data_IF_511125868782
#
_entry.id   IF_511125868782
#
_cell.length_a   1.000
_cell.length_b   1.000
_cell.length_c   1.000
_cell.angle_alpha   90.00
_cell.angle_beta   90.00
_cell.angle_gamma   90.00
#
_symmetry.space_group_name_H-M   'P 1'
#
loop_
_entity.id
_entity.type
_entity.pdbx_description
1 polymer ?
#
# COMPACT_ATOMS: atom_id res chain seq x y z
N UNK A 1 4.48 -16.43 -35.42
CA UNK A 1 3.17 -17.02 -34.79
C UNK A 1 3.34 -15.58 -33.70
N UNK A 2 2.40 -14.38 -34.15
CA UNK A 2 2.14 -12.96 -33.30
C UNK A 2 1.82 -13.21 -32.41
N UNK A 3 2.04 -12.92 -30.89
CA UNK A 3 1.27 -13.04 -29.69
C UNK A 3 0.26 -11.64 -29.90
N UNK A 4 -0.85 -12.30 -30.04
CA UNK A 4 -1.82 -10.88 -29.65
C UNK A 4 -1.51 -10.62 -28.03
N UNK A 5 -1.23 -8.78 -28.58
CA UNK A 5 -1.10 -7.74 -27.64
C UNK A 5 -2.71 -7.85 -27.42
N UNK A 6 -2.65 -8.41 -26.04
CA UNK A 6 -3.86 -7.68 -24.89
C UNK A 6 -4.16 -6.56 -24.90
N UNK A 7 -5.42 -6.35 -25.43
CA UNK A 7 -5.92 -4.99 -25.53
C UNK A 7 -5.88 -4.01 -24.52
N UNK A 8 -5.17 -3.11 -23.72
CA UNK A 8 -4.84 -2.42 -22.93
C UNK A 8 -6.19 -1.29 -23.06
N UNK A 9 -7.19 -1.53 -22.33
CA UNK A 9 -8.41 -1.15 -21.97
C UNK A 9 -7.41 0.48 -21.09
N UNK A 10 -6.99 1.23 -21.26
CA UNK A 10 -6.69 2.63 -20.69
C UNK A 10 -8.20 2.97 -20.08
N UNK A 11 -8.03 2.42 -19.11
CA UNK A 11 -9.40 3.06 -17.98
C UNK A 11 -8.54 4.32 -17.39
N UNK A 12 -9.96 5.48 -17.53
CA UNK A 12 -9.54 6.93 -16.75
C UNK A 12 -8.83 6.37 -15.04
N UNK A 13 -9.30 5.21 -14.43
CA UNK A 13 -9.13 4.71 -13.14
C UNK A 13 -7.42 3.69 -13.36
N UNK A 14 -7.64 3.09 -13.95
CA UNK A 14 -6.10 2.38 -14.54
C UNK A 14 -4.97 3.13 -14.35
N UNK A 15 -4.86 4.44 -14.79
CA UNK A 15 -4.20 5.22 -15.37
C UNK A 15 -3.65 5.80 -14.28
N UNK A 16 -5.06 6.27 -13.45
CA UNK A 16 -4.95 7.47 -12.12
C UNK A 16 -4.33 6.36 -11.05
N UNK A 17 -4.59 4.99 -11.23
CA UNK A 17 -3.89 4.53 -9.88
C UNK A 17 -2.42 3.86 -10.31
N UNK A 18 -2.35 3.49 -11.52
CA UNK A 18 -0.58 3.54 -12.07
C UNK A 18 0.23 4.75 -11.89
N UNK A 19 -0.45 6.19 -11.86
CA UNK A 19 0.29 7.35 -11.79
C UNK A 19 0.72 7.34 -10.46
N UNK A 20 -0.51 7.09 -9.13
CA UNK A 20 -0.22 7.61 -8.00
C UNK A 20 0.63 6.26 -7.35
N UNK A 21 0.60 4.46 -7.61
CA UNK A 21 1.44 3.74 -7.19
C UNK A 21 2.83 3.96 -7.49
N UNK A 22 2.97 4.75 -8.70
CA UNK A 22 4.89 5.03 -9.24
C UNK A 22 4.89 6.19 -8.48
N UNK A 23 4.09 7.09 -8.34
CA UNK A 23 4.87 7.85 -7.01
C UNK A 23 5.13 7.93 -5.80
N UNK A 24 4.00 6.68 -5.19
CA UNK A 24 4.37 6.07 -3.75
C UNK A 24 5.25 5.34 -4.06
N UNK A 25 5.59 5.03 -4.43
CA UNK A 25 7.17 3.64 -4.98
C UNK A 25 8.07 4.66 -4.85
N UNK A 26 8.33 6.32 -5.67
CA UNK A 26 9.20 6.63 -5.55
C UNK A 26 9.74 7.13 -4.35
N UNK A 27 8.73 7.84 -3.76
CA UNK A 27 8.47 8.97 -2.79
C UNK A 27 8.36 7.83 -1.45
N UNK A 28 8.11 6.41 -1.33
CA UNK A 28 7.59 5.44 -0.30
C UNK A 28 6.67 6.19 0.94
N UNK A 29 5.91 7.07 -0.50
CA UNK A 29 4.85 7.86 0.15
C UNK A 29 3.59 7.17 0.29
N UNK A 30 2.63 7.58 1.45
CA UNK A 30 1.49 6.92 1.89
C UNK A 30 -0.36 7.56 0.80
N UNK A 31 -0.37 7.11 0.11
CA UNK A 31 -1.91 7.26 -0.56
C UNK A 31 -3.18 6.69 -0.34
N UNK A 32 -4.35 7.62 -0.75
CA UNK A 32 -5.51 7.25 -0.01
C UNK A 32 -6.43 7.79 -1.19
N UNK A 33 -6.78 6.07 -1.71
CA UNK A 33 -7.52 6.58 -3.26
C UNK A 33 -9.50 5.86 -2.98
N UNK A 34 -10.22 6.36 -3.66
CA UNK A 34 -11.90 6.32 -3.76
C UNK A 34 -12.18 6.22 -5.32
N UNK A 35 -13.18 5.05 -4.99
CA UNK A 35 -13.45 5.45 -6.30
C UNK A 35 -14.76 4.13 -5.73
N UNK A 36 -16.18 4.41 -7.12
CA UNK A 36 -17.54 3.65 -6.95
C UNK A 36 -17.08 2.57 -7.13
N UNK A 37 -17.71 1.17 -6.35
CA UNK A 37 -17.83 0.37 -6.56
C UNK A 37 -17.86 -0.35 -8.05
N UNK A 38 -17.17 -1.70 -8.74
CA UNK A 38 -17.55 -2.04 -9.86
C UNK A 38 -16.93 -0.98 -11.24
N UNK A 39 -16.17 -0.18 -10.42
CA UNK A 39 -15.32 0.77 -12.05
C UNK A 39 -13.87 0.08 -12.61
N UNK A 40 -13.83 -1.26 -11.96
CA UNK A 40 -12.56 -1.78 -12.20
C UNK A 40 -11.18 -1.32 -11.27
N UNK A 41 -11.44 -1.10 -10.09
CA UNK A 41 -10.27 -0.75 -9.36
C UNK A 41 -9.43 -2.21 -9.04
N UNK A 42 -9.67 -3.26 -8.15
CA UNK A 42 -9.28 -4.55 -8.08
C UNK A 42 -8.33 -5.05 -9.51
N UNK A 43 -9.33 -5.22 -10.53
CA UNK A 43 -8.20 -5.76 -11.80
C UNK A 43 -7.45 -4.47 -11.97
N UNK A 44 -7.75 -3.52 -11.75
CA UNK A 44 -6.97 -2.67 -12.50
C UNK A 44 -5.20 -2.63 -11.19
N UNK A 45 -5.59 -3.12 -10.18
CA UNK A 45 -4.40 -3.27 -8.92
C UNK A 45 -3.72 -4.57 -9.44
N UNK A 46 -4.39 -5.37 -9.85
CA UNK A 46 -3.78 -6.75 -10.25
C UNK A 46 -2.75 -6.63 -11.56
N UNK A 47 -3.11 -5.82 -12.13
CA UNK A 47 -2.40 -5.57 -13.44
C UNK A 47 -1.14 -4.60 -12.81
N UNK A 48 -1.61 -3.29 -12.33
CA UNK A 48 -0.09 -3.07 -11.84
C UNK A 48 0.90 -3.41 -10.89
N UNK A 49 0.11 -4.36 -9.98
CA UNK A 49 1.34 -5.11 -9.44
C UNK A 49 1.82 -5.48 -10.14
N UNK A 50 1.73 -6.58 -11.02
CA UNK A 50 2.67 -7.22 -12.10
C UNK A 50 3.32 -6.58 -12.46
N UNK A 51 3.10 -5.59 -13.69
CA UNK A 51 3.45 -4.49 -14.28
C UNK A 51 4.74 -3.58 -13.07
N UNK A 52 4.29 -3.32 -12.06
CA UNK A 52 5.85 -3.29 -11.19
C UNK A 52 6.67 -4.20 -10.66
N UNK A 53 6.31 -5.13 -10.37
CA UNK A 53 6.86 -6.53 -10.43
C UNK A 53 7.70 -6.72 -11.06
N UNK A 54 8.03 -6.57 -12.57
CA UNK A 54 8.36 -6.44 -13.42
C UNK A 54 9.82 -5.63 -13.67
N UNK A 55 9.01 -4.59 -12.53
CA UNK A 55 10.46 -3.26 -12.75
C UNK A 55 11.32 -3.47 -11.23
N UNK A 56 11.28 -4.54 -11.01
CA UNK A 56 11.79 -5.17 -9.35
C UNK A 56 11.01 -4.24 -8.20
N UNK A 57 9.87 -3.70 -7.80
CA UNK A 57 9.23 -3.47 -7.08
C UNK A 57 8.55 -4.80 -6.13
N UNK A 58 9.00 -4.92 -5.21
CA UNK A 58 7.82 -6.04 -4.32
C UNK A 58 6.87 -5.51 -3.92
N UNK A 59 5.52 -5.96 -4.25
CA UNK A 59 4.43 -5.75 -4.54
C UNK A 59 3.77 -6.31 -3.18
N UNK A 60 3.23 -6.15 -2.36
CA UNK A 60 2.40 -6.79 -1.41
C UNK A 60 0.80 -6.23 -0.96
N UNK A 61 0.31 -7.46 -1.96
CA UNK A 61 -0.93 -6.98 -2.01
C UNK A 61 -2.00 -7.70 -1.28
N UNK A 62 -3.20 -6.80 -0.54
CA UNK A 62 -4.27 -7.08 0.53
C UNK A 62 -5.65 -6.97 0.08
N UNK A 63 -6.65 -7.46 0.13
CA UNK A 63 -7.93 -7.48 0.07
C UNK A 63 -8.35 -7.49 1.56
N UNK A 64 -8.80 -6.29 1.67
CA UNK A 64 -10.01 -6.35 3.41
C UNK A 64 -11.18 -7.30 2.90
N UNK A 65 -10.79 -7.79 4.33
CA UNK A 65 -12.28 -8.79 4.73
C UNK A 65 -12.79 -8.99 5.67
N UNK A 66 -14.04 -9.21 5.50
CA UNK A 66 -14.40 -9.53 7.36
C UNK A 66 -13.35 -10.15 8.33
N UNK A 67 -13.01 -10.95 7.79
CA UNK A 67 -11.58 -12.26 8.71
C UNK A 67 -10.38 -11.31 9.34
N UNK A 68 -10.10 -9.84 8.22
CA UNK A 68 -8.54 -9.22 8.79
C UNK A 68 -9.28 -7.46 9.06
N UNK A 69 -10.75 -6.81 8.72
CA UNK A 69 -11.30 -5.91 9.00
C UNK A 69 -10.75 -5.48 10.20
N UNK A 70 -11.47 -6.38 11.08
CA UNK A 70 -11.42 -5.89 12.67
C UNK A 70 -10.05 -6.54 13.35
N UNK A 71 -8.77 -7.27 13.35
CA UNK A 71 -8.23 -7.80 13.60
C UNK A 71 -6.65 -7.65 13.52
N UNK A 72 -5.79 -6.99 14.25
CA UNK A 72 -4.43 -6.62 13.62
C UNK A 72 -3.91 -7.59 13.36
N UNK A 73 -3.74 -8.72 14.09
CA UNK A 73 -3.09 -9.88 13.97
C UNK A 73 -3.64 -10.59 12.83
N UNK A 74 -4.90 -11.03 12.60
CA UNK A 74 -4.97 -11.55 11.15
C UNK A 74 -4.18 -10.17 10.22
N UNK A 75 -4.37 -9.11 10.20
CA UNK A 75 -3.72 -8.63 8.77
C UNK A 75 -2.75 -8.90 9.03
N UNK A 76 -1.88 -8.53 10.21
CA UNK A 76 -0.02 -8.99 9.66
C UNK A 76 -0.19 -10.22 9.34
N UNK A 77 -0.73 -10.77 9.69
CA UNK A 77 -0.51 -12.79 9.45
C UNK A 77 -1.07 -12.56 7.32
N UNK A 78 -2.18 -11.79 7.05
CA UNK A 78 -2.25 -11.82 6.01
C UNK A 78 -1.02 -11.52 5.36
N UNK A 79 -0.25 -10.30 5.93
CA UNK A 79 0.63 -9.63 5.38
C UNK A 79 1.73 -10.21 4.75
N UNK A 80 2.26 -11.39 5.90
CA UNK A 80 3.30 -12.22 6.07
C UNK A 80 3.19 -13.56 5.60
N UNK A 81 1.44 -14.09 5.51
CA UNK A 81 0.93 -15.52 4.85
C UNK A 81 1.31 -15.31 2.89
N UNK A 82 1.74 -14.48 2.32
CA UNK A 82 2.48 -13.90 0.78
C UNK A 82 3.55 -14.83 0.76
N UNK A 83 4.40 -15.07 2.31
CA UNK A 83 6.02 -15.43 2.31
C UNK A 83 5.98 -16.18 3.09
N UNK A 84 5.08 -17.43 3.21
CA UNK A 84 4.81 -18.42 4.39
C UNK A 84 5.65 -18.62 5.55
N UNK A 85 5.74 -17.11 6.77
CA UNK A 85 6.23 -17.58 7.46
C UNK A 85 5.35 -17.29 8.63
N UNK A 86 5.30 -18.43 9.74
CA UNK A 86 4.67 -18.62 10.62
C UNK A 86 5.29 -18.13 12.09
N UNK A 87 4.17 -16.77 12.47
CA UNK A 87 5.00 -15.84 13.97
C UNK A 87 4.13 -16.39 14.87
N UNK A 88 4.43 -16.60 15.99
CA UNK A 88 3.76 -17.22 17.41
C UNK A 88 3.74 -15.92 18.26
N UNK A 89 3.52 -14.86 18.22
CA UNK A 89 3.05 -13.78 19.13
C UNK A 89 2.87 -12.33 18.09
N UNK A 90 1.94 -11.03 18.75
CA UNK A 90 1.56 -10.02 18.25
C UNK A 90 2.90 -8.80 17.99
N UNK A 91 3.53 -9.28 18.46
CA UNK A 91 4.60 -7.99 18.81
C UNK A 91 5.95 -8.39 17.46
N UNK A 92 5.67 -9.86 17.71
CA UNK A 92 6.84 -10.39 16.44
C UNK A 92 6.40 -10.35 15.25
N UNK A 93 4.97 -10.13 15.09
CA UNK A 93 4.40 -9.95 13.58
C UNK A 93 4.17 -8.81 13.20
N UNK A 94 4.55 -7.70 14.35
CA UNK A 94 4.58 -5.95 13.97
C UNK A 94 5.70 -6.39 13.38
N UNK A 95 6.91 -6.69 14.01
CA UNK A 95 8.44 -6.82 13.35
C UNK A 95 8.66 -7.21 12.50
N UNK A 96 8.08 -8.63 12.36
CA UNK A 96 8.12 -9.25 10.89
C UNK A 96 7.57 -8.85 10.11
N UNK A 97 6.64 -7.85 10.26
CA UNK A 97 5.68 -7.57 8.90
C UNK A 97 6.69 -6.14 8.48
N UNK A 98 7.50 -5.24 9.41
CA UNK A 98 8.07 -4.49 9.37
C UNK A 98 9.44 -5.15 8.88
N UNK A 99 10.27 -6.07 8.82
CA UNK A 99 11.28 -6.64 8.29
C UNK A 99 11.23 -7.11 6.74
N UNK A 100 9.97 -7.36 6.58
CA UNK A 100 9.66 -7.46 5.04
C UNK A 100 9.25 -6.25 4.19
N UNK A 101 8.20 -5.69 5.00
CA UNK A 101 7.74 -4.13 4.11
C UNK A 101 9.53 -2.89 4.00
N UNK A 102 10.29 -3.19 5.04
CA UNK A 102 11.32 -2.52 5.02
C UNK A 102 12.45 -2.48 4.26
N UNK A 103 12.22 -1.75 2.68
CA UNK A 103 12.64 -1.28 1.49
C UNK A 103 14.29 -0.29 1.74
N UNK A 104 14.79 -0.13 0.53
CA UNK A 104 15.92 1.53 1.02
C UNK A 104 15.34 2.10 -0.19
N UNK A 105 13.99 2.44 -0.60
CA UNK A 105 13.53 3.03 -1.67
C UNK A 105 14.60 4.24 -2.13
N UNK A 106 15.51 4.66 -1.48
CA UNK A 106 16.37 6.14 -1.84
C UNK A 106 17.39 5.84 -2.00
N UNK A 107 17.73 4.72 -1.73
CA UNK A 107 19.27 4.27 -2.39
C UNK A 107 19.69 3.81 -4.05
N UNK A 108 20.48 4.11 -4.61
CA UNK A 108 20.69 3.84 -5.83
C UNK A 108 20.68 2.03 -5.62
N UNK A 109 19.69 1.45 -6.82
CA UNK A 109 19.40 -0.12 -6.78
C UNK A 109 18.81 -0.67 -5.08
N UNK A 110 18.44 -0.01 -4.27
CA UNK A 110 18.04 0.03 -3.41
C UNK A 110 17.00 -0.86 -3.46
N UNK A 111 15.97 -1.69 -2.42
CA UNK A 111 14.73 -2.53 -2.49
C UNK A 111 13.25 -1.88 -2.72
N UNK A 112 13.04 -1.31 -3.59
CA UNK A 112 11.61 -0.84 -3.23
C UNK A 112 10.30 -1.36 -2.81
N UNK A 113 9.56 -1.19 -1.66
CA UNK A 113 8.55 -2.01 -1.75
C UNK A 113 7.07 -1.26 -1.61
N UNK A 114 6.19 -2.07 -2.03
CA UNK A 114 4.75 -1.51 -1.58
C UNK A 114 3.65 -2.00 -1.42
N UNK A 115 3.75 -1.85 -0.07
CA UNK A 115 1.72 -2.12 0.32
C UNK A 115 0.66 -1.71 -0.07
N UNK A 116 -0.12 -2.76 -1.15
CA UNK A 116 -1.48 -1.73 -1.43
C UNK A 116 -2.53 -2.97 -0.57
N UNK A 117 -3.47 -2.28 0.17
CA UNK A 117 -4.40 -2.43 0.29
C UNK A 117 -5.70 -2.07 -0.37
N UNK A 118 -6.66 -3.04 -1.21
CA UNK A 118 -7.68 -3.00 -1.85
C UNK A 118 -8.80 -2.99 -0.97
N UNK A 119 -10.16 -2.70 -1.10
CA UNK A 119 -11.49 -2.64 -0.17
C UNK A 119 -11.00 -2.17 0.87
N UNK A 120 -10.10 -1.29 1.26
CA UNK A 120 -9.96 -0.37 2.62
C UNK A 120 -11.37 -0.06 3.47
N UNK A 121 -11.96 0.26 3.14
CA UNK A 121 -13.26 1.15 3.84
C UNK A 121 -14.04 -0.07 4.33
N UNK A 122 -13.32 -1.61 4.42
CA UNK A 122 -13.61 -2.58 5.59
C UNK A 122 -12.35 -2.64 6.87
N UNK A 123 -11.53 -2.15 6.69
CA UNK A 123 -10.96 -2.11 7.66
C UNK A 123 -11.53 -1.06 9.29
N UNK A 124 -11.20 -1.66 10.21
CA UNK A 124 -11.44 -0.87 11.08
C UNK A 124 -10.19 -0.15 11.53
N UNK A 125 -10.47 1.42 12.56
CA UNK A 125 -9.33 2.23 12.82
C UNK A 125 -8.16 1.78 13.42
N UNK A 126 -8.34 0.98 14.52
CA UNK A 126 -7.13 -0.22 14.93
C UNK A 126 -6.18 -0.23 13.47
N UNK A 127 -6.52 -0.89 12.86
CA UNK A 127 -5.77 -1.87 11.47
C UNK A 127 -5.16 -0.29 10.73
N UNK A 128 -5.81 0.85 10.80
CA UNK A 128 -5.78 1.27 10.32
C UNK A 128 -4.09 2.45 10.68
N UNK A 129 -4.64 2.73 12.09
CA UNK A 129 -3.47 2.94 13.08
C UNK A 129 -2.69 2.28 13.07
N UNK A 130 -2.43 0.96 13.06
CA UNK A 130 -0.84 -0.32 12.79
C UNK A 130 -0.55 -0.07 11.44
N UNK A 131 -0.99 0.58 10.10
CA UNK A 131 -0.86 0.84 9.27
C UNK A 131 0.13 1.79 9.20
N UNK A 132 -0.32 2.80 9.77
CA UNK A 132 0.26 4.63 10.31
C UNK A 132 1.39 4.37 10.46
N UNK A 133 1.12 3.63 12.02
CA UNK A 133 2.46 3.34 13.05
C UNK A 133 3.90 2.70 12.48
N UNK A 134 3.59 1.05 11.11
CA UNK A 134 4.48 0.73 10.50
C UNK A 134 4.62 1.47 9.41
N UNK A 135 4.15 2.52 8.71
CA UNK A 135 4.41 3.42 7.90
C UNK A 135 5.19 4.51 8.59
N UNK A 136 4.62 5.20 9.28
CA UNK A 136 5.85 6.22 10.36
C UNK A 136 7.29 5.83 10.51
N UNK A 137 7.73 4.38 10.69
CA UNK A 137 8.32 3.78 11.00
C UNK A 137 9.73 4.10 10.19
N UNK A 138 9.42 4.71 8.95
CA UNK A 138 10.37 5.44 7.88
C UNK A 138 10.50 6.90 7.20
N UNK A 139 9.78 7.30 8.58
CA UNK A 139 10.14 8.55 8.60
C UNK A 139 11.67 9.41 8.14
N UNK A 140 12.40 8.69 9.01
CA UNK A 140 13.86 9.26 8.59
C UNK A 140 14.42 8.96 7.44
N UNK A 141 14.13 7.98 6.31
CA UNK A 141 14.51 7.83 5.02
C UNK A 141 13.80 9.03 4.12
N UNK A 142 12.77 9.43 4.42
CA UNK A 142 11.48 10.27 3.64
C UNK A 142 12.05 11.61 3.70
N UNK A 143 12.41 11.97 5.23
CA UNK A 143 13.11 13.25 5.42
C UNK A 143 14.83 13.16 5.30
N UNK A 144 15.40 12.21 4.85
CA UNK A 144 16.50 12.44 3.86
C UNK A 144 17.64 11.67 4.06
N UNK A 145 16.98 10.73 4.72
CA UNK A 145 18.32 9.54 5.59
C UNK A 145 18.17 8.67 3.97
N UNK A 146 19.73 8.86 2.93
CA UNK A 146 19.46 7.78 1.50
C UNK A 146 19.42 6.33 2.21
N UNK A 147 20.09 6.06 3.38
CA UNK A 147 20.10 4.89 3.94
C UNK A 147 18.91 4.32 4.79
N UNK A 148 17.94 5.30 4.96
CA UNK A 148 16.64 4.78 5.90
C UNK A 148 16.21 3.78 5.26
N UNK A 149 15.55 2.85 6.60
CA UNK A 149 14.67 1.85 5.95
C UNK A 149 12.78 2.86 5.64
N UNK A 150 12.03 1.92 4.53
CA UNK A 150 10.61 2.48 4.60
C UNK A 150 9.98 1.85 3.46
N UNK A 151 8.78 2.02 3.61
CA UNK A 151 7.44 1.20 2.39
C UNK A 151 6.85 2.38 1.65
N UNK A 152 6.17 2.34 0.41
CA UNK A 152 5.49 2.82 -0.04
C UNK A 152 4.12 2.34 0.59
N UNK A 153 2.83 2.86 1.17
CA UNK A 153 1.27 2.21 0.57
C UNK A 153 0.49 3.31 0.40
N UNK A 154 -0.71 2.25 -0.24
CA UNK A 154 -1.54 2.80 -1.00
C UNK A 154 -2.77 1.79 -0.41
N UNK A 155 -3.96 2.56 -0.54
CA UNK A 155 -5.15 1.94 0.36
C UNK A 155 -6.07 2.32 -0.83
N UNK A 156 -7.17 1.37 -1.08
CA UNK A 156 -7.85 1.91 -1.81
C UNK A 156 -9.46 1.12 -1.99
N UNK A 157 -10.30 1.65 -1.79
CA UNK A 157 -11.76 1.58 -1.31
C UNK A 157 -12.39 2.72 -2.16
N UNK A 158 -14.07 2.52 -1.52
CA UNK A 158 -15.62 2.80 -1.78
C UNK A 158 -15.01 4.07 -1.46
N UNK A 159 -16.68 5.01 -1.96
CA UNK A 159 -16.68 6.47 -1.57
C UNK A 159 -16.27 6.84 0.23
N UNK A 160 -17.29 5.36 0.68
CA UNK A 160 -16.80 5.48 1.94
C UNK A 160 -16.07 5.30 3.21
N UNK A 161 -15.11 5.01 2.27
CA UNK A 161 -13.95 4.79 3.30
C UNK A 161 -13.36 5.55 4.51
N UNK A 162 -13.62 6.47 3.75
CA UNK A 162 -12.83 8.11 4.98
C UNK A 162 -14.12 8.29 5.72
N UNK A 163 -15.29 8.34 5.92
CA UNK A 163 -16.33 8.05 6.59
C UNK A 163 -16.13 7.34 7.84
N UNK A 164 -14.95 6.68 8.08
CA UNK A 164 -15.02 5.86 9.65
C UNK A 164 -13.89 6.25 10.42
N UNK A 165 -12.91 7.64 9.80
CA UNK A 165 -11.46 7.99 10.49
C UNK A 165 -12.55 9.44 10.90
N UNK A 166 -12.26 9.03 12.63
CA UNK A 166 -12.76 10.25 13.09
C UNK A 166 -12.15 11.73 12.82
N UNK A 167 -12.76 12.82 12.65
CA UNK A 167 -12.17 14.06 12.24
C UNK A 167 -11.80 14.11 11.37
N UNK A 168 -12.61 15.04 10.59
CA UNK A 168 -11.82 14.68 8.94
C UNK A 168 -11.30 16.55 9.35
N UNK A 169 -9.90 16.83 9.10
CA UNK A 169 -8.78 17.11 9.77
C UNK A 169 -8.36 17.59 8.25
N UNK A 170 -9.03 17.95 7.49
CA UNK A 170 -8.02 18.49 5.76
C UNK A 170 -6.83 19.09 6.02
N UNK A 171 -5.75 18.52 6.06
CA UNK A 171 -4.32 19.43 6.23
C UNK A 171 -4.43 20.27 4.93
N UNK A 172 -4.32 22.07 5.62
CA UNK A 172 -3.84 22.88 4.35
C UNK A 172 -2.68 22.60 4.56
N UNK A 173 -2.26 22.31 3.37
CA UNK A 173 -0.87 22.94 2.19
C UNK A 173 -0.78 23.96 1.94
N UNK A 174 -0.34 25.25 2.81
CA UNK A 174 -0.21 26.52 2.60
C UNK A 174 1.33 26.31 1.98
N UNK A 175 1.53 26.95 0.87
CA UNK A 175 2.91 27.39 0.55
C UNK A 175 3.41 27.94 1.52
N UNK A 176 5.03 27.38 1.82
CA UNK A 176 6.11 28.52 2.29
C UNK A 176 6.12 29.56 1.55
N UNK A 177 5.76 30.77 2.17
CA UNK A 177 6.18 32.02 1.74
C UNK A 177 8.12 32.39 1.89
#
# INVERSE_FOLDING_TARGET
MSHEQGSSIKTGVGDTLSFVCDQVVAGAGLAVLRGAVGIGKTFALDRIACDLEDRGVVVVMITATEAISGNINAFLKAILGHYHTDTGSSADAEEATWGMLAGRPFMTNGRRVLLIVDEAQKLAGRVLETIRGLWDRGDDARLGDPNGLAFGCVMVGNPTFMSKGGAQRTASFEPLL
#
